data_IF_455582163692
#
_entry.id   IF_455582163692
#
_cell.length_a   1.000
_cell.length_b   1.000
_cell.length_c   1.000
_cell.angle_alpha   90.00
_cell.angle_beta   90.00
_cell.angle_gamma   90.00
#
_symmetry.space_group_name_H-M   'P 1'
#
loop_
_entity.id
_entity.type
_entity.pdbx_description
1 polymer ?
#
# COMPACT_ATOMS: atom_id res chain seq x y z
N UNK A 1 -0.29 60.61 43.22
CA UNK A 1 -0.60 62.00 42.10
C UNK A 1 -1.56 61.13 41.69
N UNK A 2 -2.77 61.73 41.54
CA UNK A 2 -3.66 60.87 41.22
C UNK A 2 -3.64 61.00 39.53
N UNK A 3 -3.69 60.05 38.44
CA UNK A 3 -3.75 60.71 37.28
C UNK A 3 -5.10 61.30 36.89
N UNK A 4 -4.66 62.15 35.69
CA UNK A 4 -5.78 62.99 35.25
C UNK A 4 -7.19 62.30 34.38
N UNK A 5 -7.63 63.04 34.16
CA UNK A 5 -9.48 62.51 34.18
C UNK A 5 -9.15 61.69 32.48
N UNK A 6 -8.26 62.71 32.17
CA UNK A 6 -8.10 62.45 30.12
C UNK A 6 -7.08 61.03 30.47
N UNK A 7 -5.84 60.90 31.14
CA UNK A 7 -5.02 59.72 31.39
C UNK A 7 -6.01 58.62 31.83
N UNK A 8 -7.03 59.07 32.57
CA UNK A 8 -7.80 57.19 33.21
C UNK A 8 -8.27 56.91 31.62
N UNK A 9 -8.95 57.85 30.66
CA UNK A 9 -9.48 57.50 29.72
C UNK A 9 -9.57 56.91 28.69
N UNK A 10 -7.67 57.26 28.30
CA UNK A 10 -7.13 56.41 27.29
C UNK A 10 -6.80 55.23 27.97
N UNK A 11 -6.03 54.92 29.55
CA UNK A 11 -6.33 53.44 29.81
C UNK A 11 -7.57 53.23 29.65
N UNK A 12 -8.83 53.67 29.77
CA UNK A 12 -9.85 52.57 30.07
C UNK A 12 -9.99 52.35 28.55
N UNK A 13 -9.88 53.02 27.34
CA UNK A 13 -10.03 52.78 25.87
C UNK A 13 -9.09 51.63 25.59
N UNK A 14 -7.96 51.42 25.76
CA UNK A 14 -6.72 50.50 25.59
C UNK A 14 -7.27 49.23 26.27
N UNK A 15 -7.44 49.23 27.37
CA UNK A 15 -8.04 48.27 28.19
C UNK A 15 -9.77 47.72 27.17
N UNK A 16 -10.85 48.26 26.96
CA UNK A 16 -11.64 48.05 25.93
C UNK A 16 -11.12 47.10 24.74
N UNK A 17 -10.25 48.12 24.47
CA UNK A 17 -9.25 47.42 22.94
C UNK A 17 -8.99 45.90 23.11
N UNK A 18 -7.98 45.89 24.40
CA UNK A 18 -7.35 44.88 24.50
C UNK A 18 -8.36 43.80 24.62
N UNK A 19 -9.25 43.93 25.63
CA UNK A 19 -9.95 42.62 26.14
C UNK A 19 -10.91 42.50 25.04
N UNK A 20 -11.33 43.15 24.28
CA UNK A 20 -12.29 43.08 22.59
C UNK A 20 -11.31 42.08 21.53
N UNK A 21 -9.80 42.47 21.62
CA UNK A 21 -9.07 41.14 20.61
C UNK A 21 -8.91 40.16 21.64
N UNK A 22 -8.17 40.20 22.69
CA UNK A 22 -8.67 38.68 23.67
C UNK A 22 -9.96 37.82 22.85
N UNK A 23 -11.27 38.46 23.38
CA UNK A 23 -12.47 37.99 23.16
C UNK A 23 -12.88 37.87 21.61
N UNK A 24 -11.86 38.36 20.49
CA UNK A 24 -12.09 37.61 19.58
C UNK A 24 -11.46 36.53 18.90
N UNK A 25 -10.25 37.07 18.99
CA UNK A 25 -8.92 35.84 19.31
C UNK A 25 -9.28 34.49 19.56
N UNK A 26 -9.80 34.67 20.94
CA UNK A 26 -10.68 33.16 21.43
C UNK A 26 -11.70 32.61 20.55
N UNK A 27 -12.43 33.55 20.30
CA UNK A 27 -13.42 32.80 19.44
C UNK A 27 -13.29 32.87 18.13
N UNK A 28 -12.25 33.16 17.75
CA UNK A 28 -11.83 32.60 16.43
C UNK A 28 -10.82 31.72 16.17
N UNK A 29 -10.35 31.05 17.52
CA UNK A 29 -9.53 29.72 17.63
C UNK A 29 -10.59 28.91 17.67
N UNK A 30 -11.61 28.96 18.81
CA UNK A 30 -12.83 28.16 18.47
C UNK A 30 -13.41 27.49 17.41
N UNK A 31 -13.55 28.59 16.34
CA UNK A 31 -14.47 28.53 15.39
C UNK A 31 -13.09 27.63 14.52
N UNK A 32 -11.89 27.97 14.32
CA UNK A 32 -10.81 27.20 13.43
C UNK A 32 -11.16 25.99 13.60
N UNK A 33 -11.04 25.73 15.14
CA UNK A 33 -10.91 24.20 15.90
C UNK A 33 -12.05 23.04 15.36
N UNK A 34 -13.44 23.76 15.49
CA UNK A 34 -14.24 23.08 15.10
C UNK A 34 -14.74 23.12 13.72
N UNK A 35 -13.67 23.57 12.77
CA UNK A 35 -14.00 24.17 11.02
C UNK A 35 -13.33 22.89 11.17
N UNK A 36 -11.78 22.56 11.67
CA UNK A 36 -10.84 21.54 10.90
C UNK A 36 -11.00 20.42 11.57
N UNK A 37 -11.78 19.60 13.02
CA UNK A 37 -12.99 18.65 13.40
C UNK A 37 -13.54 18.25 12.29
N UNK A 38 -14.48 18.99 11.73
CA UNK A 38 -15.27 18.65 10.99
C UNK A 38 -15.24 18.37 9.11
N UNK A 39 -13.80 18.28 9.43
CA UNK A 39 -13.06 18.25 8.25
C UNK A 39 -11.62 17.50 7.85
N UNK A 40 -11.25 17.48 8.95
CA UNK A 40 -10.00 16.54 8.97
C UNK A 40 -10.34 15.73 9.82
N UNK A 41 -9.19 14.24 9.63
CA UNK A 41 -9.07 13.27 10.42
C UNK A 41 -7.44 13.33 10.77
N UNK A 42 -7.32 12.93 11.80
CA UNK A 42 -5.91 12.53 12.39
C UNK A 42 -5.57 11.22 12.01
N UNK A 43 -4.24 11.55 11.17
CA UNK A 43 -3.43 10.34 10.37
C UNK A 43 -3.66 9.11 11.63
N UNK A 44 -3.36 9.58 12.83
CA UNK A 44 -3.87 8.52 13.95
C UNK A 44 -5.64 7.32 13.92
N UNK A 45 -6.30 8.39 13.46
CA UNK A 45 -7.28 7.73 13.17
C UNK A 45 -7.84 7.01 12.19
N UNK A 46 -6.74 7.40 10.75
CA UNK A 46 -7.15 6.04 9.97
C UNK A 46 -6.35 4.65 10.13
N UNK A 47 -7.22 3.79 9.49
CA UNK A 47 -7.25 2.38 9.38
C UNK A 47 -5.53 2.26 8.42
N UNK A 48 -5.04 1.19 8.71
CA UNK A 48 -3.56 1.20 7.62
C UNK A 48 -4.05 0.84 6.23
N UNK A 49 -5.39 0.04 6.23
CA UNK A 49 -5.65 0.16 4.91
C UNK A 49 -6.11 1.80 3.82
N UNK A 50 -6.32 2.74 4.55
CA UNK A 50 -6.18 3.82 4.54
C UNK A 50 -4.99 4.58 4.42
N UNK A 51 -4.20 4.58 4.93
CA UNK A 51 -2.97 4.88 5.28
C UNK A 51 -1.65 4.44 4.14
N UNK A 52 -2.61 3.45 3.67
CA UNK A 52 -0.92 2.21 2.48
C UNK A 52 -2.63 2.68 1.32
N UNK A 53 -3.34 3.26 0.84
CA UNK A 53 -4.13 4.16 0.17
C UNK A 53 -3.20 4.88 -0.36
N UNK A 54 -2.46 6.29 0.43
CA UNK A 54 -2.26 7.34 -0.13
C UNK A 54 -0.62 7.15 -0.01
N UNK A 55 -0.21 5.92 0.55
CA UNK A 55 1.32 5.69 0.59
C UNK A 55 1.41 5.85 -1.02
N UNK A 56 2.85 6.15 -1.27
CA UNK A 56 3.45 5.79 -2.40
C UNK A 56 5.03 5.00 -2.06
N UNK A 57 4.89 3.29 -2.22
CA UNK A 57 5.99 2.56 -1.40
C UNK A 57 6.94 2.49 -2.75
N UNK A 58 8.17 2.94 -2.33
CA UNK A 58 9.28 2.79 -3.30
C UNK A 58 9.68 1.22 -4.28
N UNK A 59 9.65 1.65 -5.23
CA UNK A 59 9.59 0.03 -6.39
C UNK A 59 11.39 -0.32 -6.02
N UNK A 60 12.18 -1.03 -5.30
CA UNK A 60 13.03 -1.78 -5.54
C UNK A 60 13.26 -2.77 -5.93
N UNK A 61 14.19 -3.25 -6.95
CA UNK A 61 15.00 -4.18 -6.98
C UNK A 61 15.18 -5.43 -5.88
N UNK A 62 14.86 -5.18 -5.02
CA UNK A 62 15.18 -5.53 -3.91
C UNK A 62 13.50 -6.16 -3.63
N UNK A 63 12.81 -5.50 -3.47
CA UNK A 63 11.40 -5.72 -3.29
C UNK A 63 10.46 -6.91 -4.47
N UNK A 64 11.42 -7.81 -5.16
CA UNK A 64 10.42 -8.78 -6.50
C UNK A 64 12.07 -9.74 -6.72
N UNK A 65 11.58 -10.65 -7.04
CA UNK A 65 12.39 -12.21 -7.53
C UNK A 65 11.94 -11.71 -9.04
N UNK A 66 12.97 -11.69 -9.83
CA UNK A 66 13.12 -11.80 -11.77
C UNK A 66 13.16 -12.99 -11.95
N UNK A 67 12.34 -13.61 -13.01
CA UNK A 67 12.21 -14.67 -13.78
C UNK A 67 12.45 -14.27 -15.54
N UNK A 68 13.52 -14.67 -15.62
CA UNK A 68 13.20 -15.05 -17.41
C UNK A 68 12.70 -15.82 -17.96
N UNK A 69 11.89 -15.75 -18.64
CA UNK A 69 10.82 -16.81 -18.94
C UNK A 69 10.85 -16.42 -20.98
N UNK A 70 11.67 -17.45 -21.70
CA UNK A 70 11.97 -17.52 -22.79
C UNK A 70 12.47 -15.63 -23.30
N UNK A 71 13.08 -15.05 -22.48
CA UNK A 71 13.75 -13.59 -23.15
C UNK A 71 13.04 -12.53 -22.44
N UNK A 72 11.49 -12.59 -21.61
CA UNK A 72 10.49 -12.10 -20.90
C UNK A 72 10.93 -12.09 -19.39
N UNK A 73 10.95 -10.74 -19.35
CA UNK A 73 11.19 -10.52 -17.82
C UNK A 73 9.65 -10.69 -16.41
N UNK A 74 9.64 -11.72 -16.07
CA UNK A 74 8.24 -11.59 -14.78
C UNK A 74 8.91 -11.37 -13.55
N UNK A 75 8.36 -10.30 -12.86
CA UNK A 75 8.57 -10.01 -11.31
C UNK A 75 7.33 -10.45 -10.48
N UNK A 76 8.36 -11.14 -9.80
CA UNK A 76 7.13 -11.81 -8.24
C UNK A 76 7.61 -11.30 -7.55
N UNK A 77 6.77 -10.08 -6.17
CA UNK A 77 7.02 -9.49 -5.18
C UNK A 77 6.77 -10.19 -4.27
N UNK A 78 5.63 -11.57 -3.69
CA UNK A 78 5.74 -12.14 -3.01
C UNK A 78 6.92 -13.71 -3.43
N UNK A 79 7.25 -13.29 -1.91
CA UNK A 79 8.50 -13.80 -1.16
C UNK A 79 8.39 -15.68 -1.33
N UNK A 80 7.10 -16.03 -0.43
CA UNK A 80 6.89 -17.30 -0.84
C UNK A 80 6.74 -17.66 -1.73
N UNK A 81 6.24 -16.87 -2.60
CA UNK A 81 5.82 -17.41 -4.35
C UNK A 81 6.53 -17.78 -4.97
N UNK A 82 7.38 -17.00 -4.66
CA UNK A 82 9.01 -16.94 -5.54
C UNK A 82 9.73 -17.92 -5.13
N UNK A 83 10.07 -18.61 -3.83
CA UNK A 83 10.80 -19.79 -3.76
C UNK A 83 9.87 -20.50 -4.14
N UNK A 84 8.61 -21.13 -4.15
CA UNK A 84 7.85 -22.13 -4.47
C UNK A 84 7.97 -22.41 -6.30
N UNK A 85 8.10 -20.77 -6.86
CA UNK A 85 8.44 -20.78 -8.33
C UNK A 85 9.93 -21.38 -8.35
N UNK A 86 10.62 -21.14 -7.48
CA UNK A 86 12.43 -21.74 -7.89
C UNK A 86 12.60 -23.14 -7.61
N UNK A 87 11.27 -23.64 -6.99
CA UNK A 87 11.52 -24.68 -7.11
C UNK A 87 10.83 -26.29 -8.31
N UNK A 88 10.01 -25.21 -8.53
CA UNK A 88 9.26 -26.02 -9.69
C UNK A 88 10.43 -26.70 -11.08
N UNK A 89 10.17 -27.54 -11.63
CA UNK A 89 10.71 -27.45 -13.17
C UNK A 89 10.87 -26.30 -13.61
N UNK A 90 11.63 -26.30 -14.61
CA UNK A 90 11.62 -25.00 -15.34
C UNK A 90 10.45 -24.89 -16.88
N UNK A 91 10.56 -26.20 -17.42
CA UNK A 91 9.06 -25.73 -17.88
C UNK A 91 7.89 -25.92 -17.66
N UNK A 92 7.98 -26.23 -16.25
CA UNK A 92 6.15 -25.99 -15.57
C UNK A 92 6.44 -24.32 -14.89
N UNK A 93 7.35 -24.38 -14.50
CA UNK A 93 7.53 -23.09 -14.04
C UNK A 93 7.03 -21.48 -14.94
N UNK A 94 7.54 -21.48 -16.56
CA UNK A 94 7.92 -20.69 -17.59
C UNK A 94 6.33 -20.84 -18.02
N UNK A 95 5.32 -21.93 -18.10
CA UNK A 95 4.51 -22.57 -18.31
C UNK A 95 3.35 -21.47 -17.50
N UNK A 96 3.36 -21.23 -15.95
CA UNK A 96 2.64 -21.02 -15.20
C UNK A 96 2.84 -18.87 -15.34
N UNK A 97 4.51 -18.76 -15.27
CA UNK A 97 4.31 -17.60 -15.59
C UNK A 97 3.81 -16.90 -16.57
N UNK A 98 3.81 -17.74 -18.07
CA UNK A 98 3.33 -16.97 -18.90
C UNK A 98 1.53 -17.46 -19.17
N UNK A 99 1.19 -18.62 -18.25
CA UNK A 99 -0.67 -18.25 -17.83
C UNK A 99 -1.30 -17.05 -17.42
N UNK A 100 -0.69 -17.49 -15.91
CA UNK A 100 -1.22 -16.15 -15.11
C UNK A 100 -0.37 -14.89 -14.46
N UNK A 101 1.09 -14.45 -15.15
CA UNK A 101 1.78 -13.64 -14.87
C UNK A 101 1.11 -12.76 -16.54
N UNK A 102 1.60 -13.76 -17.56
CA UNK A 102 1.70 -12.83 -18.99
C UNK A 102 0.51 -12.98 -19.76
N UNK A 103 -1.19 -13.39 -18.78
CA UNK A 103 -2.26 -13.92 -19.49
C UNK A 103 -2.27 -14.58 -20.92
N UNK A 104 -1.40 -15.45 -21.14
CA UNK A 104 -1.45 -16.25 -22.06
C UNK A 104 -2.03 -17.31 -22.53
N UNK A 105 -2.80 -17.28 -22.68
CA UNK A 105 -4.22 -18.74 -23.46
C UNK A 105 -3.01 -20.18 -23.36
N UNK A 106 -3.22 -21.38 -23.12
CA UNK A 106 -2.50 -22.36 -23.57
C UNK A 106 -1.99 -22.28 -24.74
N UNK A 107 -3.16 -22.15 -26.05
CA UNK A 107 -3.05 -22.50 -27.24
C UNK A 107 -1.66 -21.46 -27.61
N UNK A 108 -1.69 -20.82 -26.89
CA UNK A 108 -0.42 -19.41 -27.63
C UNK A 108 0.83 -20.16 -26.72
N UNK A 109 0.92 -20.18 -25.80
CA UNK A 109 1.74 -20.95 -24.90
C UNK A 109 2.61 -22.15 -25.50
N UNK A 110 1.56 -23.33 -26.16
CA UNK A 110 1.52 -24.16 -26.71
C UNK A 110 2.58 -24.18 -27.92
N UNK A 111 2.60 -22.67 -28.82
CA UNK A 111 2.55 -22.65 -29.70
C UNK A 111 4.13 -21.76 -29.96
N UNK A 112 4.57 -21.46 -28.51
CA UNK A 112 5.80 -20.67 -28.18
C UNK A 112 6.73 -21.79 -27.74
N UNK A 113 6.25 -22.36 -26.70
CA UNK A 113 7.19 -23.86 -26.44
C UNK A 113 7.00 -24.57 -27.62
N UNK A 114 6.53 -24.78 -28.42
CA UNK A 114 6.53 -26.31 -29.47
C UNK A 114 6.44 -27.30 -29.03
N UNK A 115 4.62 -27.15 -27.76
CA UNK A 115 3.89 -28.05 -27.50
C UNK A 115 2.59 -28.26 -27.67
N UNK A 116 2.15 -29.28 -27.25
CA UNK A 116 0.34 -29.34 -27.55
C UNK A 116 -0.30 -29.46 -26.80
N UNK A 117 -1.30 -28.32 -26.79
CA UNK A 117 -2.06 -27.87 -25.56
C UNK A 117 -2.12 -28.80 -24.13
N UNK A 118 -2.80 -29.73 -24.79
CA UNK A 118 -3.10 -30.81 -23.79
C UNK A 118 -1.88 -31.15 -22.68
N UNK A 119 -0.68 -30.66 -23.01
CA UNK A 119 0.92 -30.95 -22.39
C UNK A 119 0.95 -29.80 -21.73
N UNK A 120 0.69 -28.57 -22.05
CA UNK A 120 0.34 -27.39 -21.72
C UNK A 120 -0.53 -27.47 -19.98
N UNK A 121 -1.93 -27.51 -20.41
CA UNK A 121 -2.60 -28.02 -19.51
C UNK A 121 -2.44 -28.76 -17.96
N UNK A 122 -1.71 -29.88 -18.69
CA UNK A 122 -1.29 -31.17 -17.86
C UNK A 122 0.15 -30.56 -16.41
N UNK A 123 1.07 -29.55 -17.53
CA UNK A 123 1.85 -28.83 -16.66
C UNK A 123 1.23 -27.90 -16.03
N UNK A 124 0.52 -27.29 -16.03
CA UNK A 124 0.03 -26.05 -15.35
C UNK A 124 -0.92 -26.71 -14.50
N UNK A 125 -1.54 -27.83 -14.87
CA UNK A 125 -2.30 -28.22 -13.04
C UNK A 125 -1.30 -28.98 -12.06
N UNK A 126 -0.45 -29.72 -13.05
CA UNK A 126 0.52 -31.02 -11.77
C UNK A 126 1.48 -29.21 -10.95
N UNK A 127 1.65 -28.55 -11.65
CA UNK A 127 2.38 -27.11 -11.11
C UNK A 127 1.73 -26.43 -9.84
N UNK A 128 0.72 -25.79 -9.83
CA UNK A 128 -0.47 -25.63 -9.21
C UNK A 128 -0.79 -26.60 -8.23
N UNK A 129 -0.46 -27.89 -7.98
CA UNK A 129 -0.94 -28.91 -6.81
C UNK A 129 0.38 -29.08 -6.12
N UNK A 130 1.98 -28.75 -6.73
CA UNK A 130 2.81 -28.77 -6.09
C UNK A 130 3.02 -27.44 -5.39
N UNK A 131 3.05 -26.39 -5.89
CA UNK A 131 2.85 -24.94 -5.14
C UNK A 131 1.56 -25.41 -4.62
N UNK A 132 0.65 -25.67 -4.13
CA UNK A 132 -0.52 -25.39 -3.15
C UNK A 132 0.18 -26.27 -2.17
N UNK A 133 1.19 -28.01 -2.48
CA UNK A 133 1.64 -28.51 -1.60
C UNK A 133 2.96 -27.75 -0.44
N UNK A 134 3.21 -27.11 -1.24
CA UNK A 134 4.52 -26.46 -0.77
C UNK A 134 4.10 -25.04 0.40
N UNK A 135 2.79 -24.33 0.08
CA UNK A 135 1.94 -23.62 1.06
C UNK A 135 1.43 -24.18 2.16
N UNK A 136 0.99 -25.55 1.93
CA UNK A 136 0.47 -26.71 3.16
C UNK A 136 2.02 -27.11 4.08
N UNK A 137 2.70 -27.28 3.44
CA UNK A 137 3.80 -27.71 4.09
C UNK A 137 4.47 -26.65 5.17
N UNK A 138 4.53 -25.60 4.59
CA UNK A 138 5.31 -24.36 5.25
C UNK A 138 4.24 -23.98 6.18
N UNK A 139 2.99 -24.47 6.02
CA UNK A 139 2.03 -24.02 7.27
C UNK A 139 1.91 -24.49 8.65
N UNK A 140 2.50 -26.13 8.11
CA UNK A 140 2.64 -27.05 9.54
C UNK A 140 3.75 -26.72 10.26
N UNK A 141 4.90 -25.68 9.83
CA UNK A 141 6.52 -25.92 10.47
C UNK A 141 6.31 -24.47 11.54
N UNK A 142 5.15 -23.72 11.01
CA UNK A 142 4.70 -22.32 12.11
C UNK A 142 3.99 -22.79 13.31
N UNK A 143 3.07 -24.16 13.55
CA UNK A 143 2.83 -24.22 14.41
C UNK A 143 3.39 -25.47 15.20
N UNK A 144 4.87 -25.49 15.05
CA UNK A 144 5.55 -26.11 16.04
C UNK A 144 6.70 -25.33 16.48
#
# INVERSE_FOLDING_TARGET
MQSSSFEKAIEAQFDCLTKKVIKYTQKKYYRDISRRWRNQLSFSDLSEMELNHFGILDDYSSNYTAFNVLGMEVQVSDEQLSKALEVLPEKKRNIILLSYFMDMPDLEIGKLMNLVRSTIYRHRTSALKEIKKMYKEDSEYEEE
#
